data_IF_401944939426
#
_entry.id   IF_401944939426
#
_cell.length_a   1.000
_cell.length_b   1.000
_cell.length_c   1.000
_cell.angle_alpha   90.00
_cell.angle_beta   90.00
_cell.angle_gamma   90.00
#
_symmetry.space_group_name_H-M   'P 1'
#
loop_
_entity.id
_entity.type
_entity.pdbx_description
1 polymer ?
#
# COMPACT_ATOMS: atom_id res chain seq x y z
N UNK A 1 -38.87 10.78 35.94
CA UNK A 1 -38.14 9.67 35.78
C UNK A 1 -37.05 10.42 35.42
N UNK A 2 -35.95 10.44 36.62
CA UNK A 2 -34.68 10.61 37.00
C UNK A 2 -34.00 10.17 36.67
N UNK A 3 -32.83 9.93 35.24
CA UNK A 3 -31.90 8.73 34.83
C UNK A 3 -30.84 9.00 35.83
N UNK A 4 -30.47 7.77 36.35
CA UNK A 4 -29.47 7.80 37.03
C UNK A 4 -28.20 7.90 36.28
N UNK A 5 -27.31 9.06 35.86
CA UNK A 5 -26.24 8.96 35.39
C UNK A 5 -25.51 7.72 36.05
N UNK A 6 -24.84 6.51 35.61
CA UNK A 6 -24.49 5.71 36.21
C UNK A 6 -23.02 6.69 36.41
N UNK A 7 -22.51 7.01 37.13
CA UNK A 7 -21.42 7.69 37.17
C UNK A 7 -20.27 6.54 36.66
N UNK A 8 -19.54 6.68 35.43
CA UNK A 8 -18.78 6.05 34.60
C UNK A 8 -17.15 5.90 35.88
N UNK A 9 -16.99 4.57 36.58
CA UNK A 9 -15.99 4.78 37.46
C UNK A 9 -15.10 5.52 37.00
N UNK A 10 -14.19 5.98 38.13
CA UNK A 10 -12.90 6.62 37.20
C UNK A 10 -12.05 5.96 36.52
N UNK A 11 -12.20 4.22 37.64
CA UNK A 11 -11.09 3.41 36.21
C UNK A 11 -11.69 3.30 35.22
N UNK A 12 -12.48 3.42 34.68
CA UNK A 12 -12.82 3.13 33.42
C UNK A 12 -12.54 3.90 32.54
N UNK A 13 -12.93 5.40 33.03
CA UNK A 13 -12.19 5.91 32.33
C UNK A 13 -10.32 6.09 32.37
N UNK A 14 -9.75 5.75 33.17
CA UNK A 14 -8.64 5.65 32.84
C UNK A 14 -8.07 4.48 31.81
N UNK A 15 -8.53 3.29 32.40
CA UNK A 15 -8.41 2.05 31.51
C UNK A 15 -9.30 2.72 29.86
N UNK A 16 -9.89 3.54 29.20
CA UNK A 16 -9.98 3.61 28.36
C UNK A 16 -8.87 4.68 27.54
N UNK A 17 -8.66 5.35 28.38
CA UNK A 17 -7.66 7.13 28.29
C UNK A 17 -6.30 5.46 28.30
N UNK A 18 -5.88 4.93 28.32
CA UNK A 18 -4.63 3.84 28.46
C UNK A 18 -4.82 2.88 27.21
N UNK A 19 -5.92 2.37 27.19
CA UNK A 19 -6.37 1.51 25.79
C UNK A 19 -6.07 2.04 24.48
N UNK A 20 -6.46 3.44 24.80
CA UNK A 20 -6.06 4.62 23.41
C UNK A 20 -5.20 4.85 23.43
N UNK A 21 -4.48 5.35 24.08
CA UNK A 21 -2.62 5.47 23.85
C UNK A 21 -2.14 4.48 23.10
N UNK A 22 -2.50 3.19 23.82
CA UNK A 22 -1.31 1.73 23.17
C UNK A 22 -1.92 2.02 21.63
N UNK A 23 -3.34 1.99 21.38
CA UNK A 23 -3.74 1.96 20.25
C UNK A 23 -3.13 2.89 19.23
N UNK A 24 -2.99 4.36 19.57
CA UNK A 24 -2.31 5.79 18.78
C UNK A 24 -0.70 4.70 18.45
N UNK A 25 -0.12 4.43 19.28
CA UNK A 25 1.14 3.58 19.36
C UNK A 25 1.30 2.82 18.65
N UNK A 26 0.61 1.57 18.56
CA UNK A 26 0.28 0.70 17.30
C UNK A 26 0.04 1.10 15.68
N UNK A 27 -1.23 2.14 15.67
CA UNK A 27 -1.62 2.52 14.57
C UNK A 27 0.14 3.03 14.17
N UNK A 28 0.84 3.80 14.91
CA UNK A 28 2.43 4.65 13.92
C UNK A 28 2.72 3.56 14.05
N UNK A 29 3.42 2.82 14.58
CA UNK A 29 4.25 1.52 14.61
C UNK A 29 3.75 0.50 13.19
N UNK A 30 2.57 0.40 12.90
CA UNK A 30 1.67 0.01 11.97
C UNK A 30 2.38 0.66 10.16
N UNK A 31 1.69 1.78 10.82
CA UNK A 31 2.09 3.01 9.43
C UNK A 31 3.59 2.82 9.43
N UNK A 32 4.54 3.08 9.74
CA UNK A 32 6.04 2.78 9.89
C UNK A 32 6.24 1.51 9.17
N UNK A 33 6.19 0.71 9.30
CA UNK A 33 6.40 -0.63 8.69
C UNK A 33 5.76 -0.43 7.59
N UNK A 34 4.36 -0.40 7.12
CA UNK A 34 3.89 -0.08 5.67
C UNK A 34 4.07 0.42 4.52
N UNK A 35 5.05 1.61 5.73
CA UNK A 35 5.43 2.58 4.65
C UNK A 35 7.44 2.34 4.03
N UNK A 36 7.80 1.42 4.12
CA UNK A 36 8.74 0.31 4.58
C UNK A 36 8.71 -0.57 3.57
N UNK A 37 7.31 -1.41 3.27
CA UNK A 37 7.12 -2.29 2.32
C UNK A 37 7.50 -1.71 0.90
N UNK A 38 8.14 -2.00 -0.13
CA UNK A 38 8.70 -2.02 -1.22
C UNK A 38 7.09 -1.58 -2.00
N UNK A 39 7.19 -0.64 -2.51
CA UNK A 39 6.33 -0.75 -4.08
C UNK A 39 6.24 -1.99 -4.55
N UNK A 40 4.95 -2.76 -4.76
CA UNK A 40 4.91 -4.36 -5.72
C UNK A 40 5.81 -4.54 -6.35
N UNK A 41 6.96 -5.52 -6.26
CA UNK A 41 8.22 -5.75 -7.53
C UNK A 41 7.59 -5.72 -8.89
N UNK A 42 5.94 -5.63 -9.27
CA UNK A 42 5.40 -5.27 -10.76
C UNK A 42 6.01 -4.45 -11.66
N UNK A 43 5.90 -4.11 -12.48
CA UNK A 43 5.80 -3.03 -13.47
C UNK A 43 5.57 -1.77 -13.70
N UNK A 44 4.37 -1.40 -12.74
CA UNK A 44 4.11 0.15 -12.31
C UNK A 44 4.91 0.09 -10.91
N UNK A 45 5.19 -0.61 -9.66
CA UNK A 45 6.29 -0.61 -8.82
C UNK A 45 7.81 -0.40 -8.61
N UNK A 46 7.92 -1.70 -8.71
CA UNK A 46 9.42 -1.23 -8.85
C UNK A 46 10.03 -0.90 -9.95
N UNK A 47 9.94 -0.82 -11.34
CA UNK A 47 10.28 -0.59 -12.46
C UNK A 47 9.89 0.77 -12.96
N UNK A 48 9.25 1.52 -12.49
CA UNK A 48 7.81 2.59 -12.67
C UNK A 48 7.57 2.47 -15.01
N UNK A 49 7.63 1.25 -14.89
CA UNK A 49 7.27 0.76 -16.13
C UNK A 49 5.23 0.95 -16.16
N UNK A 50 4.74 0.92 -17.27
CA UNK A 50 3.36 0.95 -17.93
C UNK A 50 2.96 -0.04 -18.63
N UNK A 51 2.22 -0.46 -18.01
CA UNK A 51 1.30 -2.47 -18.65
C UNK A 51 0.84 -1.71 -20.00
N UNK A 52 0.96 -2.20 -21.31
CA UNK A 52 0.04 -2.28 -22.64
C UNK A 52 0.35 -3.17 -23.63
N UNK A 53 -0.31 -3.44 -24.39
CA UNK A 53 -0.66 -4.37 -25.31
C UNK A 53 0.87 -4.90 -25.94
N UNK A 54 1.60 -3.13 -26.08
CA UNK A 54 2.96 -3.50 -26.74
C UNK A 54 3.79 -2.12 -26.38
N UNK A 55 4.99 -2.07 -26.65
CA UNK A 55 5.74 -0.95 -26.48
C UNK A 55 5.93 -0.69 -27.95
N UNK A 56 5.16 -0.52 -28.92
CA UNK A 56 5.69 -0.56 -30.33
C UNK A 56 5.19 1.32 -30.32
N UNK A 57 5.95 2.13 -30.93
CA UNK A 57 5.69 3.37 -30.87
C UNK A 57 6.35 4.26 -29.85
N UNK A 58 6.96 3.97 -28.68
CA UNK A 58 7.71 3.96 -27.26
C UNK A 58 9.51 3.85 -27.79
N UNK A 59 9.87 3.19 -29.10
CA UNK A 59 10.93 3.14 -29.21
C UNK A 59 12.18 3.96 -28.70
N UNK A 60 13.53 3.89 -28.19
CA UNK A 60 14.25 4.41 -27.86
C UNK A 60 14.12 5.32 -26.40
N UNK A 61 12.72 5.09 -26.16
CA UNK A 61 12.42 5.55 -24.96
C UNK A 61 11.98 4.69 -23.73
N UNK A 62 11.21 3.47 -23.95
CA UNK A 62 10.80 2.55 -23.36
C UNK A 62 11.17 0.99 -24.01
N UNK A 63 11.33 0.06 -23.21
CA UNK A 63 11.67 -1.49 -23.90
C UNK A 63 10.85 -2.06 -23.17
N UNK A 64 10.97 -3.54 -23.35
CA UNK A 64 9.98 -4.81 -22.63
C UNK A 64 10.73 -5.23 -21.45
N UNK A 65 9.97 -5.25 -20.18
CA UNK A 65 10.39 -6.18 -19.14
C UNK A 65 10.07 -7.55 -19.65
N UNK A 66 9.93 -8.66 -19.76
CA UNK A 66 9.23 -9.50 -20.15
C UNK A 66 9.51 -10.47 -18.93
N UNK A 67 10.28 -10.21 -17.87
CA UNK A 67 10.39 -10.20 -16.23
C UNK A 67 8.71 -9.81 -15.64
N UNK A 68 8.34 -8.89 -15.90
CA UNK A 68 7.31 -8.45 -14.98
C UNK A 68 6.37 -8.18 -16.31
N UNK A 69 6.35 -8.84 -17.33
CA UNK A 69 4.71 -8.93 -18.22
C UNK A 69 3.72 -9.62 -17.47
N UNK A 70 2.63 -9.65 -17.87
CA UNK A 70 1.41 -10.50 -17.56
C UNK A 70 1.41 -10.44 -16.14
N UNK A 71 0.35 -11.21 -15.74
CA UNK A 71 -0.15 -10.80 -14.15
C UNK A 71 0.69 -11.05 -13.02
N UNK A 72 1.81 -12.32 -13.97
CA UNK A 72 2.90 -12.12 -12.34
C UNK A 72 3.78 -11.16 -11.98
N UNK A 73 3.88 -9.91 -13.19
CA UNK A 73 4.28 -8.67 -13.39
C UNK A 73 3.37 -7.69 -12.71
N UNK A 74 2.07 -7.89 -12.75
CA UNK A 74 1.01 -7.29 -12.06
C UNK A 74 0.24 -6.27 -13.72
N UNK A 75 0.60 -6.88 -14.92
CA UNK A 75 0.12 -6.47 -15.93
C UNK A 75 -1.40 -7.41 -16.06
N UNK A 76 -2.27 -6.79 -17.29
CA UNK A 76 -3.12 -7.74 -17.50
C UNK A 76 -2.52 -9.23 -18.28
N UNK A 77 -3.19 -10.24 -18.45
CA UNK A 77 -2.34 -11.57 -18.66
C UNK A 77 -2.16 -11.80 -20.23
N UNK A 78 -2.69 -10.32 -21.12
CA UNK A 78 -1.95 -10.29 -22.55
C UNK A 78 -1.21 -9.06 -22.81
N UNK A 79 -0.79 -8.52 -21.27
CA UNK A 79 -0.19 -7.40 -21.15
C UNK A 79 1.75 -7.24 -21.10
N UNK A 80 2.00 -6.00 -21.89
CA UNK A 80 4.19 -6.17 -21.69
C UNK A 80 4.12 -5.06 -20.86
N UNK A 81 5.00 -5.03 -19.85
CA UNK A 81 5.32 -3.88 -19.44
C UNK A 81 6.40 -3.39 -19.85
N UNK A 82 6.03 -1.78 -20.36
CA UNK A 82 7.02 -1.37 -20.77
C UNK A 82 7.80 -0.38 -19.78
N UNK A 83 9.19 -0.38 -19.87
CA UNK A 83 10.43 -0.05 -19.08
C UNK A 83 10.54 1.00 -19.50
N UNK A 84 11.24 2.40 -18.73
CA UNK A 84 11.76 3.48 -19.33
C UNK A 84 13.51 2.78 -19.96
N UNK A 85 13.94 3.17 -20.69
CA UNK A 85 15.25 2.77 -21.23
C UNK A 85 16.28 4.08 -20.63
N UNK A 86 17.49 4.10 -19.39
CA UNK A 86 17.92 5.12 -18.74
C UNK A 86 18.77 5.65 -19.54
#
# INVERSE_FOLDING_TARGET
>A
MRKKAQGLSISTIVIAAIALIVLIILIFIVVRELSKVPPATGCEGATKGICADSCDGLEGTYTIDTVNSGTAGGCAEDEVCCIKIA
#
